data_IF_636576677140
#
_entry.id   IF_636576677140
#
_cell.length_a   1.000
_cell.length_b   1.000
_cell.length_c   1.000
_cell.angle_alpha   90.00
_cell.angle_beta   90.00
_cell.angle_gamma   90.00
#
_symmetry.space_group_name_H-M   'P 1'
#
loop_
_entity.id
_entity.type
_entity.pdbx_description
1 polymer ?
#
# COMPACT_ATOMS: atom_id res chain seq x y z
N UNK A 1 -25.32 14.69 37.16
CA UNK A 1 -25.27 12.94 36.38
C UNK A 1 -25.40 14.16 34.78
N UNK A 2 -23.78 13.61 34.65
CA UNK A 2 -23.75 13.88 32.79
C UNK A 2 -23.14 12.63 32.81
N UNK A 3 -24.19 12.11 31.39
CA UNK A 3 -23.67 11.04 30.61
C UNK A 3 -22.66 11.49 29.65
N UNK A 4 -21.47 11.50 29.34
CA UNK A 4 -20.32 11.21 28.40
C UNK A 4 -20.63 9.80 27.32
N UNK A 5 -21.37 10.39 26.63
CA UNK A 5 -20.98 9.50 25.45
C UNK A 5 -20.05 9.55 24.85
N UNK A 6 -19.00 7.91 24.86
CA UNK A 6 -18.07 8.02 24.26
C UNK A 6 -18.38 7.35 23.20
N UNK A 7 -18.18 8.48 22.14
CA UNK A 7 -17.34 8.40 20.71
C UNK A 7 -16.75 7.64 20.32
N UNK A 8 -16.69 6.39 19.21
CA UNK A 8 -15.72 5.79 18.76
C UNK A 8 -14.41 6.09 19.00
N UNK A 9 -13.79 4.75 18.92
CA UNK A 9 -12.46 4.76 19.02
C UNK A 9 -12.11 4.68 17.87
N UNK A 10 -11.65 5.42 16.99
CA UNK A 10 -10.42 5.57 15.90
C UNK A 10 -9.20 4.94 16.47
N UNK A 11 -9.25 4.19 15.93
CA UNK A 11 -7.26 4.04 16.20
C UNK A 11 -6.51 4.99 14.92
N UNK A 12 -5.73 6.08 15.56
CA UNK A 12 -5.18 7.02 14.34
C UNK A 12 -4.46 6.25 13.71
N UNK A 13 -4.19 6.54 12.37
CA UNK A 13 -3.09 5.96 11.92
C UNK A 13 -1.67 6.81 12.09
N UNK A 14 -0.72 5.89 12.51
CA UNK A 14 0.50 6.95 12.61
C UNK A 14 1.25 7.02 11.31
N UNK A 15 1.41 8.40 11.04
CA UNK A 15 2.21 8.86 10.04
C UNK A 15 3.25 10.25 10.44
N UNK A 16 4.55 9.79 9.97
CA UNK A 16 5.98 10.42 9.93
C UNK A 16 5.79 11.39 8.44
N UNK A 17 5.75 13.21 8.91
CA UNK A 17 6.04 13.87 7.86
C UNK A 17 7.48 13.82 8.03
N UNK A 18 7.98 14.11 6.65
CA UNK A 18 9.29 14.15 6.41
C UNK A 18 9.29 16.19 5.57
N UNK A 19 9.72 17.28 6.30
CA UNK A 19 9.48 18.43 6.13
C UNK A 19 8.49 19.20 5.95
N UNK A 20 8.80 20.40 5.01
CA UNK A 20 8.09 21.29 4.85
C UNK A 20 6.50 21.74 4.47
N UNK A 21 5.68 21.56 5.06
CA UNK A 21 4.05 21.42 4.72
C UNK A 21 3.59 22.38 3.91
N UNK A 22 4.56 23.52 3.43
CA UNK A 22 4.39 24.19 1.92
C UNK A 22 4.26 23.50 0.84
N UNK A 23 5.00 22.31 0.84
CA UNK A 23 5.43 21.58 -0.31
C UNK A 23 4.11 20.38 -0.76
N UNK A 24 4.22 20.51 -2.02
CA UNK A 24 3.61 19.12 -2.63
C UNK A 24 3.47 17.78 -2.00
N UNK A 25 2.06 17.54 -1.52
CA UNK A 25 2.72 16.22 -0.67
C UNK A 25 2.36 14.80 -1.62
N UNK A 26 3.20 14.08 -1.08
CA UNK A 26 3.10 12.81 -1.76
C UNK A 26 2.82 11.68 -0.29
N UNK A 27 2.13 11.25 -0.40
CA UNK A 27 1.16 9.97 0.74
C UNK A 27 2.02 8.94 -0.15
N UNK A 28 2.83 7.74 0.75
CA UNK A 28 3.24 6.63 0.76
C UNK A 28 2.32 6.00 1.58
N UNK A 29 2.15 4.63 0.92
CA UNK A 29 1.40 3.15 1.44
C UNK A 29 2.31 2.57 1.40
N UNK A 30 2.47 1.72 2.27
CA UNK A 30 3.33 0.22 2.32
C UNK A 30 3.31 -0.71 1.91
N UNK A 31 3.67 -2.05 1.56
CA UNK A 31 2.99 -3.55 1.55
C UNK A 31 2.65 -4.04 2.85
N UNK A 32 2.25 -5.70 2.86
CA UNK A 32 2.27 -6.00 4.06
C UNK A 32 3.97 -6.85 4.49
N UNK A 33 4.24 -6.80 5.72
CA UNK A 33 5.11 -6.62 6.49
C UNK A 33 6.02 -5.57 6.20
N UNK A 34 5.94 -4.40 6.05
CA UNK A 34 6.26 -3.43 5.68
C UNK A 34 5.64 -2.25 6.68
N UNK A 35 6.27 -0.89 6.70
CA UNK A 35 6.03 -0.14 7.67
C UNK A 35 6.07 1.07 6.55
N UNK A 36 6.18 2.66 7.07
CA UNK A 36 6.59 4.16 6.67
C UNK A 36 8.00 3.59 6.50
N UNK A 37 8.77 3.16 7.28
CA UNK A 37 10.06 3.56 7.25
C UNK A 37 11.02 2.93 5.51
N UNK A 38 10.24 1.65 5.12
CA UNK A 38 10.25 1.14 3.95
C UNK A 38 10.92 2.43 2.71
N UNK A 39 9.86 3.82 2.70
CA UNK A 39 10.00 4.37 2.33
C UNK A 39 10.82 6.03 2.66
N UNK A 40 11.61 5.93 3.54
CA UNK A 40 12.37 6.55 3.95
C UNK A 40 13.52 7.16 3.28
N UNK A 41 14.09 5.90 2.19
CA UNK A 41 15.13 6.62 1.70
C UNK A 41 15.22 7.20 0.82
N UNK A 42 13.64 7.15 0.14
CA UNK A 42 13.26 7.80 -1.03
C UNK A 42 12.96 8.82 -1.01
N UNK A 43 11.80 9.02 0.66
CA UNK A 43 11.73 10.46 0.99
C UNK A 43 12.46 11.80 1.29
N UNK A 44 13.69 10.97 1.49
CA UNK A 44 15.08 11.97 1.54
C UNK A 44 15.29 12.13 0.57
N UNK A 45 15.55 11.24 -0.65
CA UNK A 45 16.01 12.54 -1.69
C UNK A 45 14.73 13.12 -2.29
N UNK A 46 13.79 12.86 -2.02
CA UNK A 46 12.27 14.03 -2.56
C UNK A 46 12.52 15.26 -1.59
N UNK A 47 12.95 14.97 -0.13
CA UNK A 47 12.50 16.23 0.71
C UNK A 47 12.64 18.07 0.47
N UNK A 48 13.43 18.10 -0.74
CA UNK A 48 13.45 19.52 -1.08
C UNK A 48 12.30 20.18 -2.12
N UNK A 49 11.46 19.02 -2.61
CA UNK A 49 10.38 19.16 -3.65
C UNK A 49 9.24 19.01 -3.00
N UNK A 50 9.14 18.07 -2.20
CA UNK A 50 7.81 17.29 -1.69
C UNK A 50 8.28 17.39 -0.44
N UNK A 51 6.95 17.58 0.16
CA UNK A 51 6.16 16.68 1.92
C UNK A 51 6.10 15.78 1.86
N UNK A 52 6.65 14.70 2.12
CA UNK A 52 6.21 13.13 2.05
C UNK A 52 5.75 13.00 3.21
N UNK A 53 4.45 12.14 3.44
CA UNK A 53 4.06 11.30 4.44
C UNK A 53 3.92 9.96 4.21
N UNK A 54 4.32 9.63 5.14
CA UNK A 54 5.07 8.04 5.21
C UNK A 54 3.78 7.53 6.46
N UNK A 55 2.96 6.43 5.73
CA UNK A 55 1.56 6.14 6.42
C UNK A 55 2.34 4.86 7.04
N UNK A 56 2.20 4.37 8.48
CA UNK A 56 1.93 3.00 8.62
C UNK A 56 0.67 2.50 8.83
N UNK A 57 0.12 1.46 8.20
CA UNK A 57 -1.44 0.78 8.23
C UNK A 57 -1.38 -0.12 9.00
N UNK A 58 -3.17 0.10 9.49
CA UNK A 58 -3.19 -1.04 10.65
C UNK A 58 -2.78 -2.23 10.83
N UNK A 59 -2.10 -2.37 12.00
CA UNK A 59 -1.12 -3.48 11.82
C UNK A 59 0.15 -3.63 12.03
N UNK A 60 0.49 -2.35 11.21
CA UNK A 60 2.20 -2.58 10.86
C UNK A 60 2.82 -1.01 11.46
N UNK A 61 4.36 -1.27 11.92
CA UNK A 61 5.21 -0.34 12.37
C UNK A 61 4.13 -0.06 13.60
N UNK A 62 4.53 1.60 14.24
CA UNK A 62 3.76 1.97 15.13
C UNK A 62 2.14 2.24 14.84
N UNK A 63 1.61 1.45 13.87
CA UNK A 63 0.00 2.04 13.75
C UNK A 63 -0.51 0.29 14.39
N UNK A 64 -1.75 0.52 15.17
CA UNK A 64 -2.20 -0.36 16.01
C UNK A 64 -3.35 -1.27 15.20
N UNK A 65 -4.05 -2.13 15.66
CA UNK A 65 -4.93 -2.69 15.27
C UNK A 65 -6.04 -3.56 16.14
N UNK A 66 -7.05 -2.81 16.02
CA UNK A 66 -8.38 -3.79 16.71
C UNK A 66 -9.18 -4.23 15.86
N UNK A 67 -9.74 -5.52 16.42
CA UNK A 67 -10.83 -6.33 14.86
C UNK A 67 -11.92 -6.04 16.29
N UNK A 68 -12.59 -4.64 15.94
CA UNK A 68 -13.91 -3.67 16.07
C UNK A 68 -14.89 -3.67 15.29
N UNK A 69 -16.17 -4.74 14.40
CA UNK A 69 -16.81 -4.19 14.35
C UNK A 69 -17.06 -5.70 12.94
N UNK A 70 -17.66 -5.63 12.17
CA UNK A 70 -17.47 -6.24 10.77
C UNK A 70 -16.20 -6.63 9.46
N UNK A 71 -15.14 -8.15 10.25
CA UNK A 71 -14.45 -7.80 9.27
C UNK A 71 -14.14 -7.81 7.83
N UNK A 72 -15.73 -8.14 7.34
CA UNK A 72 -15.95 -7.33 5.86
C UNK A 72 -15.77 -6.03 5.31
N UNK A 73 -16.24 -4.85 6.16
CA UNK A 73 -16.11 -3.41 6.65
C UNK A 73 -14.71 -3.24 6.43
N UNK A 74 -13.85 -3.49 6.81
CA UNK A 74 -12.58 -2.95 7.62
C UNK A 74 -11.46 -2.65 6.85
N UNK A 75 -11.67 -3.50 5.38
CA UNK A 75 -10.61 -2.68 4.36
C UNK A 75 -11.62 -1.26 3.98
N UNK A 76 -12.24 -1.51 3.71
CA UNK A 76 -13.28 -0.26 3.16
C UNK A 76 -13.03 1.16 4.64
N UNK A 77 -13.55 0.54 5.58
CA UNK A 77 -13.67 1.50 6.97
C UNK A 77 -11.73 2.29 7.03
N UNK A 78 -11.05 1.26 6.60
CA UNK A 78 -9.89 1.92 6.74
C UNK A 78 -9.20 3.19 5.44
N UNK A 79 -9.76 2.25 3.98
CA UNK A 79 -10.07 3.39 3.03
C UNK A 79 -10.71 5.21 3.36
N UNK A 80 -11.80 4.48 4.17
CA UNK A 80 -12.54 6.15 4.36
C UNK A 80 -11.87 6.66 5.48
N UNK A 81 -11.23 6.16 6.37
CA UNK A 81 -10.06 6.78 7.76
C UNK A 81 -8.81 7.51 6.61
N UNK A 82 -8.30 6.38 6.14
CA UNK A 82 -7.52 7.18 5.62
C UNK A 82 -7.72 8.69 4.80
N UNK A 83 -9.34 8.64 3.81
CA UNK A 83 -9.64 9.91 3.48
C UNK A 83 -9.80 11.22 4.22
N UNK A 84 -10.32 10.53 5.23
CA UNK A 84 -10.70 11.77 6.43
C UNK A 84 -9.47 12.03 6.76
N UNK A 85 -8.89 11.47 7.18
CA UNK A 85 -7.31 12.17 7.41
C UNK A 85 -6.62 13.32 6.74
N UNK A 86 -6.72 12.38 5.25
CA UNK A 86 -5.95 13.46 4.60
C UNK A 86 -6.67 14.85 4.43
N UNK A 87 -8.52 14.71 4.44
CA UNK A 87 -9.02 16.27 4.29
C UNK A 87 -9.06 16.88 5.58
N UNK A 88 -8.55 16.37 6.55
CA UNK A 88 -8.72 16.91 8.05
C UNK A 88 -7.60 17.73 7.79
N UNK A 89 -5.91 17.72 6.73
CA UNK A 89 -4.84 18.45 6.72
C UNK A 89 -5.06 19.77 6.20
N UNK A 90 -4.74 20.89 7.32
CA UNK A 90 -4.71 22.01 6.63
C UNK A 90 -3.91 22.87 5.41
N UNK A 91 -4.21 21.78 4.14
CA UNK A 91 -2.99 22.16 3.08
C UNK A 91 -4.01 22.05 1.70
N UNK A 92 -4.92 23.06 1.10
CA UNK A 92 -5.63 23.27 0.30
C UNK A 92 -5.60 22.21 -1.07
N UNK A 93 -4.52 21.67 -1.35
CA UNK A 93 -3.90 21.47 -3.03
C UNK A 93 -4.68 20.05 -2.68
N UNK A 94 -4.40 19.34 -3.46
CA UNK A 94 -5.08 18.30 -3.89
C UNK A 94 -3.35 16.72 -3.89
N UNK A 95 -2.94 16.11 -3.18
CA UNK A 95 -1.86 15.38 -3.37
C UNK A 95 -1.95 14.52 -4.17
N UNK A 96 -0.22 13.71 -3.79
CA UNK A 96 0.45 12.89 -4.94
C UNK A 96 -0.07 11.19 -3.97
N UNK A 97 -0.55 10.41 -4.43
CA UNK A 97 -0.52 9.47 -4.05
C UNK A 97 0.37 7.93 -4.45
N UNK A 98 1.74 7.17 -3.92
CA UNK A 98 2.36 6.21 -3.83
C UNK A 98 1.78 5.29 -3.37
N UNK A 99 1.20 3.59 -3.40
CA UNK A 99 1.17 2.95 -2.77
C UNK A 99 1.74 1.28 -3.43
N UNK A 100 1.88 1.06 -2.37
CA UNK A 100 3.05 -0.78 -2.90
C UNK A 100 1.53 -1.80 -2.75
N UNK A 101 1.69 -2.59 -3.19
CA UNK A 101 1.46 -4.33 -2.97
C UNK A 101 0.20 -3.96 -2.08
N UNK A 102 0.21 -4.18 -0.73
CA UNK A 102 -1.27 -4.11 0.36
C UNK A 102 -1.53 -2.75 -0.20
N UNK A 103 -0.62 -1.38 0.41
CA UNK A 103 -1.03 0.11 0.13
C UNK A 103 -1.19 0.44 -1.30
N UNK A 104 -0.67 -0.48 -2.24
CA UNK A 104 -0.98 -0.25 -3.62
C UNK A 104 -3.05 -0.68 -3.68
N UNK A 105 -3.86 -1.76 -3.18
CA UNK A 105 -4.91 -2.16 -2.93
C UNK A 105 -5.47 -0.90 -2.41
N UNK A 106 -5.10 -0.56 -1.52
CA UNK A 106 -6.06 0.43 -0.77
C UNK A 106 -5.56 1.30 -1.36
N UNK A 107 -4.87 2.48 -1.92
CA UNK A 107 -4.38 3.57 -2.89
C UNK A 107 -5.41 3.96 -3.87
N UNK A 108 -5.72 2.23 -4.67
CA UNK A 108 -6.66 2.10 -5.83
C UNK A 108 -7.99 2.56 -5.14
N UNK A 109 -8.21 1.70 -4.00
CA UNK A 109 -9.45 1.76 -3.49
C UNK A 109 -9.60 3.92 -3.19
N UNK A 110 -9.05 3.89 -2.75
CA UNK A 110 -8.88 5.42 -2.39
C UNK A 110 -9.30 6.52 -3.85
N UNK A 111 -8.54 6.07 -4.62
CA UNK A 111 -8.43 6.92 -6.01
C UNK A 111 -9.41 6.89 -6.37
N UNK A 112 -10.31 5.53 -6.42
CA UNK A 112 -11.69 5.45 -7.19
C UNK A 112 -12.83 6.07 -6.10
N UNK A 113 -12.60 5.89 -5.16
CA UNK A 113 -13.55 6.60 -3.77
C UNK A 113 -13.83 8.09 -3.59
N UNK A 114 -12.58 8.91 -3.47
CA UNK A 114 -12.10 10.63 -3.40
C UNK A 114 -11.32 10.62 -4.18
N UNK A 115 -11.57 10.55 -5.63
CA UNK A 115 -10.52 11.27 -6.58
C UNK A 115 -10.37 12.62 -6.48
N UNK A 116 -10.60 13.28 -5.60
CA UNK A 116 -11.01 14.62 -5.41
C UNK A 116 -9.51 15.07 -4.44
N UNK A 117 -9.23 14.18 -3.89
CA UNK A 117 -8.13 14.40 -2.77
C UNK A 117 -6.37 14.10 -3.99
N UNK A 118 -6.30 13.81 -4.76
CA UNK A 118 -5.32 13.52 -5.25
C UNK A 118 -5.29 14.00 -6.48
N UNK A 119 -4.37 14.88 -6.96
CA UNK A 119 -3.69 15.23 -8.43
C UNK A 119 -3.14 14.25 -9.36
N UNK A 120 -2.28 13.24 -8.97
CA UNK A 120 -1.79 12.07 -9.54
C UNK A 120 -1.33 10.73 -8.81
N UNK A 121 -1.21 9.46 -9.41
CA UNK A 121 -1.01 8.23 -8.38
C UNK A 121 -0.09 7.38 -9.00
N UNK A 122 0.80 6.49 -8.50
CA UNK A 122 1.61 5.40 -8.66
C UNK A 122 1.03 4.31 -7.90
N UNK A 123 0.77 3.31 -8.56
CA UNK A 123 0.19 2.07 -7.74
C UNK A 123 1.31 1.09 -8.23
N UNK A 124 2.27 0.56 -7.68
CA UNK A 124 3.20 -0.51 -7.49
C UNK A 124 3.22 -1.83 -7.46
N UNK A 125 3.10 -2.72 -7.92
CA UNK A 125 2.70 -4.08 -7.90
C UNK A 125 1.25 -4.26 -6.79
N UNK A 126 0.39 -4.11 -7.43
CA UNK A 126 -1.26 -4.24 -6.35
C UNK A 126 -2.30 -4.56 -8.13
N UNK A 127 -3.27 -4.63 -6.72
CA UNK A 127 -4.08 -5.67 -8.25
C UNK A 127 -5.57 -4.73 -7.94
N UNK A 128 -6.71 -4.54 -8.56
CA UNK A 128 -7.68 -4.38 -8.09
C UNK A 128 -8.90 -5.43 -7.15
N UNK A 129 -8.16 -6.24 -7.07
CA UNK A 129 -8.68 -7.10 -5.91
C UNK A 129 -9.35 -8.50 -6.67
N UNK A 130 -9.35 -9.80 -6.23
CA UNK A 130 -10.27 -10.65 -6.58
C UNK A 130 -11.44 -10.83 -7.09
N UNK A 131 -11.64 -11.32 -8.10
CA UNK A 131 -13.07 -11.03 -9.48
C UNK A 131 -14.16 -11.36 -8.72
N UNK A 132 -14.24 -12.19 -7.89
CA UNK A 132 -15.55 -13.47 -7.53
C UNK A 132 -15.04 -13.84 -6.09
N UNK A 133 -16.43 -13.75 -5.34
CA UNK A 133 -16.98 -14.21 -4.70
C UNK A 133 -15.78 -15.94 -4.19
N UNK A 134 -16.08 -16.68 -4.86
CA UNK A 134 -15.29 -18.05 -4.33
C UNK A 134 -14.13 -17.78 -4.67
N UNK A 135 -13.24 -17.11 -4.99
CA UNK A 135 -11.85 -16.47 -5.41
C UNK A 135 -11.78 -16.18 -3.91
N UNK A 136 -12.39 -15.09 -3.02
CA UNK A 136 -12.21 -14.47 -2.11
C UNK A 136 -12.40 -15.01 -0.62
N UNK A 137 -13.35 -16.26 -0.86
CA UNK A 137 -13.39 -17.19 0.38
C UNK A 137 -12.08 -17.98 0.43
N UNK A 138 -12.21 -18.37 -0.92
CA UNK A 138 -10.67 -19.49 -0.67
C UNK A 138 -9.48 -18.49 -0.68
N UNK A 139 -9.42 -17.43 -1.01
CA UNK A 139 -7.91 -16.45 -0.30
C UNK A 139 -7.99 -16.38 1.17
N UNK A 140 -9.33 -16.06 1.44
CA UNK A 140 -9.93 -15.73 3.01
C UNK A 140 -9.51 -16.79 3.92
N UNK A 141 -9.61 -17.75 3.86
CA UNK A 141 -9.00 -19.78 4.02
C UNK A 141 -7.94 -19.59 4.49
N UNK A 142 -7.06 -19.07 2.95
CA UNK A 142 -5.21 -19.27 2.76
C UNK A 142 -4.84 -18.05 4.34
N UNK A 143 -4.96 -17.08 3.67
CA UNK A 143 -5.04 -15.60 4.71
C UNK A 143 -4.84 -16.08 5.90
N UNK A 144 -5.82 -17.23 6.39
CA UNK A 144 -5.93 -17.36 7.95
C UNK A 144 -5.05 -18.51 8.24
N UNK A 145 -4.84 -19.50 7.26
CA UNK A 145 -3.38 -20.48 7.33
C UNK A 145 -2.33 -19.90 7.39
N UNK A 146 -2.01 -18.99 6.62
CA UNK A 146 -0.80 -17.83 7.06
C UNK A 146 -0.88 -16.92 8.49
N UNK A 147 -2.07 -16.61 8.90
CA UNK A 147 -2.08 -15.57 9.88
C UNK A 147 -1.23 -16.87 11.15
N UNK A 148 -2.21 -17.53 11.04
CA UNK A 148 -2.15 -19.04 12.35
C UNK A 148 -0.36 -19.32 12.44
N UNK A 149 0.34 -19.12 10.94
CA UNK A 149 2.17 -19.36 10.93
C UNK A 149 2.68 -18.32 11.37
N UNK A 150 1.86 -16.92 11.33
CA UNK A 150 3.15 -15.86 11.81
C UNK A 150 2.61 -15.87 13.72
N UNK A 151 1.34 -16.51 13.84
CA UNK A 151 1.42 -16.01 15.33
C UNK A 151 2.00 -17.24 16.06
N UNK A 152 2.18 -18.80 15.77
CA UNK A 152 3.15 -20.06 15.56
C UNK A 152 4.45 -19.90 16.13
N UNK A 153 5.18 -19.16 14.98
CA UNK A 153 6.42 -19.14 14.69
C UNK A 153 7.02 -17.79 13.46
N UNK A 154 6.82 -16.41 14.14
CA UNK A 154 7.19 -15.22 13.54
C UNK A 154 9.03 -15.23 12.35
N UNK A 155 9.61 -15.66 13.30
CA UNK A 155 10.69 -15.55 12.57
C UNK A 155 10.98 -16.79 11.60
N UNK A 156 10.46 -18.14 11.34
CA UNK A 156 10.22 -19.21 10.68
C UNK A 156 8.88 -18.65 9.19
N UNK A 157 8.34 -17.78 9.96
CA UNK A 157 7.13 -17.52 8.78
C UNK A 157 8.32 -16.13 7.74
N UNK A 158 8.84 -15.06 8.69
CA UNK A 158 9.86 -13.97 7.45
C UNK A 158 10.10 -15.11 6.84
N UNK A 159 11.59 -15.98 7.66
CA UNK A 159 12.27 -16.43 6.23
C UNK A 159 11.42 -17.46 5.30
N UNK A 160 10.15 -17.87 5.78
CA UNK A 160 9.34 -18.56 4.74
C UNK A 160 8.76 -18.09 3.62
N UNK A 161 8.54 -16.88 4.20
CA UNK A 161 7.70 -16.01 3.10
C UNK A 161 8.57 -15.32 1.75
N UNK A 162 9.76 -15.46 2.36
CA UNK A 162 10.65 -14.72 1.33
C UNK A 162 11.45 -15.15 0.17
N UNK A 163 10.81 -17.35 0.78
CA UNK A 163 11.27 -18.29 0.02
C UNK A 163 10.21 -18.22 -1.21
N UNK A 164 8.97 -17.65 -1.23
CA UNK A 164 8.10 -17.51 -2.04
C UNK A 164 8.87 -16.97 -4.07
N UNK A 165 8.71 -17.70 -4.58
CA UNK A 165 9.05 -16.79 -5.92
C UNK A 165 8.68 -15.90 -6.26
N UNK A 166 8.01 -14.59 -6.16
CA UNK A 166 7.38 -13.50 -5.60
C UNK A 166 8.56 -12.42 -5.55
N UNK A 167 9.80 -12.94 -4.34
CA UNK A 167 10.73 -12.36 -3.81
C UNK A 167 12.03 -12.71 -4.20
N UNK A 168 12.10 -13.71 -5.15
CA UNK A 168 13.53 -14.59 -5.93
C UNK A 168 14.44 -13.20 -6.26
N UNK A 169 13.99 -12.04 -6.76
CA UNK A 169 14.84 -11.30 -6.83
C UNK A 169 15.14 -10.53 -5.56
N UNK A 170 14.66 -9.67 -4.81
CA UNK A 170 14.60 -8.92 -3.56
C UNK A 170 15.69 -10.09 -2.81
N UNK A 171 15.60 -11.39 -2.78
CA UNK A 171 16.47 -12.40 -1.87
C UNK A 171 17.61 -12.20 -2.61
N UNK A 172 18.07 -11.98 -3.82
CA UNK A 172 19.56 -12.17 -4.32
C UNK A 172 19.51 -10.69 -3.99
N UNK A 173 18.93 -9.65 -3.95
CA UNK A 173 19.39 -8.13 -3.88
C UNK A 173 20.50 -8.19 -2.59
N UNK A 174 21.69 -7.01 -2.34
CA UNK A 174 22.50 -6.86 -1.48
C UNK A 174 21.55 -6.37 -0.07
N UNK A 175 19.74 -5.43 -0.57
CA UNK A 175 19.57 -5.15 0.72
C UNK A 175 18.30 -6.19 1.49
N UNK A 176 18.66 -7.32 1.21
CA UNK A 176 17.59 -8.51 1.59
C UNK A 176 17.57 -8.28 2.85
N UNK A 177 18.52 -8.22 3.63
CA UNK A 177 19.26 -8.56 4.92
C UNK A 177 19.00 -7.61 5.72
N UNK A 178 19.13 -6.44 5.32
CA UNK A 178 18.34 -5.34 6.27
C UNK A 178 16.96 -5.43 6.15
N UNK A 179 16.23 -5.52 5.12
CA UNK A 179 14.85 -5.42 5.22
C UNK A 179 14.04 -6.94 5.53
N UNK A 180 14.57 -8.10 5.75
CA UNK A 180 14.51 -9.25 6.41
C UNK A 180 15.07 -8.87 8.20
N UNK A 181 15.78 -8.23 8.03
CA UNK A 181 15.76 -7.40 9.67
C UNK A 181 14.68 -6.23 10.13
N UNK A 182 14.92 -5.80 8.91
CA UNK A 182 13.20 -4.68 9.71
C UNK A 182 11.48 -5.25 10.15
N UNK A 183 11.68 -6.25 8.96
CA UNK A 183 10.53 -7.24 9.07
C UNK A 183 10.08 -7.91 10.23
N UNK A 184 11.35 -8.59 10.92
CA UNK A 184 11.09 -8.75 12.37
C UNK A 184 10.37 -8.60 13.98
N UNK A 185 11.12 -6.53 13.38
CA UNK A 185 10.62 -5.45 14.02
C UNK A 185 8.60 -5.52 14.49
N UNK A 186 8.06 -6.31 13.73
CA UNK A 186 6.95 -6.01 13.67
C UNK A 186 6.14 -6.78 14.73
N UNK A 187 4.92 -6.86 15.42
CA UNK A 187 3.72 -7.15 16.40
C UNK A 187 3.55 -8.52 15.53
N UNK A 188 4.16 -9.45 15.60
CA UNK A 188 3.11 -10.35 15.01
C UNK A 188 1.90 -11.33 15.27
N UNK A 189 1.16 -10.52 16.16
CA UNK A 189 -0.14 -10.32 16.24
C UNK A 189 -1.17 -10.00 15.62
N UNK A 190 -0.55 -8.11 15.78
CA UNK A 190 -1.26 -7.11 14.75
C UNK A 190 -1.07 -7.78 13.63
N UNK A 191 0.06 -8.18 12.78
CA UNK A 191 0.35 -8.55 11.55
C UNK A 191 -0.71 -9.72 11.10
N UNK A 192 -0.92 -10.64 12.17
CA UNK A 192 -1.83 -11.60 11.74
C UNK A 192 -3.33 -11.40 11.86
N UNK A 193 -3.43 -10.27 12.57
CA UNK A 193 -5.01 -9.57 12.49
C UNK A 193 -5.00 -8.61 11.24
N UNK A 194 -4.27 -7.58 10.99
CA UNK A 194 -3.45 -7.02 9.69
C UNK A 194 -4.17 -7.95 8.31
N UNK A 195 -3.61 -9.46 8.75
CA UNK A 195 -3.83 -10.11 7.50
C UNK A 195 -4.99 -10.61 7.16
N UNK A 196 -5.66 -10.88 8.11
CA UNK A 196 -7.09 -11.43 8.32
C UNK A 196 -8.02 -10.21 8.20
N UNK A 197 -7.86 -9.11 8.15
CA UNK A 197 -8.70 -8.09 7.99
C UNK A 197 -8.59 -6.98 6.65
N UNK A 198 -7.39 -7.14 6.36
CA UNK A 198 -6.63 -6.75 5.05
C UNK A 198 -6.66 -7.10 3.90
N UNK A 199 -6.60 -8.65 3.95
CA UNK A 199 -6.21 -8.96 3.26
C UNK A 199 -6.75 -9.50 1.67
N UNK A 200 -6.22 -10.01 0.51
CA UNK A 200 -6.53 -9.63 -0.67
C UNK A 200 -8.22 -9.88 -0.72
N UNK A 201 -8.50 -11.04 0.28
CA UNK A 201 -9.57 -12.08 0.33
C UNK A 201 -11.18 -11.00 0.92
N UNK A 202 -11.14 -10.23 1.81
CA UNK A 202 -11.25 -9.13 2.28
C UNK A 202 -11.72 -7.82 1.39
N UNK A 203 -10.66 -7.18 0.70
CA UNK A 203 -10.54 -6.26 -0.22
C UNK A 203 -12.28 -7.04 -1.53
N UNK A 204 -12.96 -5.92 -1.59
CA UNK A 204 -13.80 -5.36 -2.90
C UNK A 204 -13.40 -5.88 -4.11
N UNK A 205 -13.78 -6.12 -5.20
CA UNK A 205 -13.39 -5.94 -6.44
C UNK A 205 -13.83 -4.45 -7.05
N UNK A 206 -12.34 -3.82 -7.33
CA UNK A 206 -12.28 -2.33 -8.21
C UNK A 206 -12.20 -2.71 -9.35
N UNK A 207 -12.57 -4.06 -10.36
CA UNK A 207 -12.26 -4.33 -11.63
C UNK A 207 -13.22 -3.39 -12.46
N UNK A 208 -14.04 -3.09 -12.33
CA UNK A 208 -15.77 -2.51 -12.71
C UNK A 208 -15.47 -0.72 -12.88
N UNK A 209 -14.79 -0.79 -11.77
CA UNK A 209 -14.99 0.79 -11.36
C UNK A 209 -13.73 1.37 -11.93
N UNK A 210 -12.50 0.43 -12.21
CA UNK A 210 -11.59 1.28 -13.33
C UNK A 210 -11.99 1.99 -14.22
N UNK A 211 -13.07 2.03 -14.92
CA UNK A 211 -13.35 3.15 -16.04
C UNK A 211 -13.79 3.46 -15.35
N UNK A 212 -14.51 4.18 -14.59
CA UNK A 212 -14.74 5.33 -13.92
C UNK A 212 -13.60 6.15 -13.05
N UNK A 213 -12.41 5.58 -13.22
CA UNK A 213 -11.15 6.43 -12.78
C UNK A 213 -10.97 7.93 -13.35
N UNK A 214 -10.71 8.82 -12.65
CA UNK A 214 -10.53 10.65 -13.19
C UNK A 214 -8.91 11.34 -12.97
N UNK A 215 -8.51 10.21 -11.96
CA UNK A 215 -7.06 10.57 -11.44
C UNK A 215 -5.60 10.21 -12.72
N UNK A 216 -4.76 10.61 -13.14
CA UNK A 216 -4.04 10.37 -13.70
C UNK A 216 -3.19 9.30 -12.59
N UNK A 217 -3.00 7.72 -13.42
CA UNK A 217 -1.99 6.96 -12.84
C UNK A 217 -1.27 6.20 -13.85
N UNK A 218 -0.40 6.22 -12.99
CA UNK A 218 0.55 4.92 -13.44
C UNK A 218 0.76 3.87 -13.05
N UNK A 219 0.61 2.54 -13.19
CA UNK A 219 1.41 1.44 -13.08
C UNK A 219 2.22 0.98 -13.05
N UNK A 220 3.49 0.38 -11.75
CA UNK A 220 4.21 -0.34 -11.98
C UNK A 220 4.81 -1.26 -11.57
N UNK A 221 5.38 -2.54 -12.57
CA UNK A 221 5.41 -3.99 -12.12
C UNK A 221 7.04 -4.08 -12.41
N UNK A 222 7.60 -4.69 -11.73
CA UNK A 222 8.91 -5.10 -11.58
C UNK A 222 8.58 -6.28 -13.28
N UNK A 223 9.62 -6.61 -14.11
CA UNK A 223 9.51 -7.39 -15.01
C UNK A 223 9.48 -8.86 -14.77
N UNK A 224 10.10 -9.12 -13.55
CA UNK A 224 10.14 -10.45 -12.93
C UNK A 224 8.81 -10.83 -12.43
N UNK A 225 8.07 -9.98 -11.88
CA UNK A 225 7.01 -10.10 -11.79
C UNK A 225 5.64 -10.24 -12.66
N UNK A 226 5.76 -11.35 -13.12
CA UNK A 226 5.02 -11.88 -14.34
C UNK A 226 3.48 -11.49 -14.25
N UNK A 227 2.90 -11.90 -12.84
CA UNK A 227 1.74 -11.72 -12.64
C UNK A 227 0.92 -10.20 -12.04
N UNK A 228 2.27 -9.84 -11.72
CA UNK A 228 1.96 -8.42 -11.92
C UNK A 228 1.87 -7.50 -13.20
N UNK A 229 2.96 -7.64 -13.98
CA UNK A 229 2.78 -6.91 -15.00
C UNK A 229 1.42 -7.66 -16.22
N UNK A 230 0.82 -8.40 -16.17
CA UNK A 230 -0.10 -8.95 -16.42
C UNK A 230 -1.76 -8.01 -15.95
N UNK A 231 -1.48 -8.10 -14.71
CA UNK A 231 -2.84 -6.99 -13.81
C UNK A 231 -2.56 -5.96 -14.38
N UNK A 232 -1.28 -5.23 -14.53
CA UNK A 232 -0.95 -4.05 -14.89
C UNK A 232 -1.43 -3.78 -16.44
N UNK A 233 -1.33 -4.61 -17.54
CA UNK A 233 -1.45 -4.54 -18.93
C UNK A 233 -3.48 -4.01 -18.77
N UNK A 234 -3.81 -5.33 -17.86
CA UNK A 234 -5.48 -5.36 -17.99
C UNK A 234 -5.83 -4.13 -17.03
N UNK A 235 -5.69 -3.99 -16.16
CA UNK A 235 -5.90 -2.35 -15.87
C UNK A 235 -5.97 -0.99 -16.89
N UNK A 236 -4.26 -0.75 -17.34
CA UNK A 236 -4.63 -0.13 -18.44
C UNK A 236 -5.30 -0.01 -19.74
N UNK A 237 -5.85 -1.36 -19.82
CA UNK A 237 -6.60 -1.41 -21.22
C UNK A 237 -8.27 -0.62 -20.42
N UNK A 238 -8.54 -1.01 -19.05
CA UNK A 238 -10.10 -0.75 -18.81
C UNK A 238 -9.59 0.69 -17.47
N UNK A 239 -8.54 0.92 -17.60
CA UNK A 239 -8.80 2.52 -16.80
C UNK A 239 -8.53 3.61 -17.72
N UNK A 240 -8.91 4.64 -17.96
CA UNK A 240 -8.63 6.30 -18.64
C UNK A 240 -7.39 6.59 -17.50
N UNK A 241 -6.90 7.50 -18.66
CA UNK A 241 -5.63 8.02 -18.44
C UNK A 241 -4.58 7.35 -17.28
N UNK A 242 -4.13 6.41 -17.92
CA UNK A 242 -3.18 5.47 -17.22
C UNK A 242 -2.17 4.71 -17.76
N UNK A 243 -1.36 4.42 -17.60
CA UNK A 243 -0.03 3.64 -18.26
C UNK A 243 0.22 3.12 -17.05
N UNK A 244 1.78 1.55 -17.87
CA UNK A 244 2.14 1.13 -17.26
C UNK A 244 4.08 1.31 -17.72
N UNK A 245 4.21 1.57 -16.53
CA UNK A 245 5.80 0.95 -16.57
C UNK A 245 6.26 -0.13 -15.89
N UNK A 246 7.64 -0.78 -17.20
CA UNK A 246 7.84 -1.89 -16.10
C UNK A 246 9.25 -1.94 -16.07
N UNK A 247 9.82 -2.26 -14.82
CA UNK A 247 11.13 -2.15 -14.22
C UNK A 247 11.79 -3.29 -14.48
N UNK A 248 13.20 -3.00 -15.74
CA UNK A 248 13.61 -4.27 -15.87
C UNK A 248 14.52 -4.84 -14.55
N UNK A 249 14.72 -6.00 -15.00
CA UNK A 249 15.21 -7.10 -13.71
C UNK A 249 14.64 -6.79 -12.35
N UNK A 250 13.65 -6.43 -12.12
CA UNK A 250 13.06 -5.97 -10.96
C UNK A 250 11.67 -7.14 -11.12
N UNK A 251 11.82 -7.56 -9.48
CA UNK A 251 10.59 -8.20 -8.81
C UNK A 251 9.08 -7.53 -8.57
N UNK A 252 8.81 -8.02 -7.30
CA UNK A 252 7.33 -7.80 -6.74
C UNK A 252 8.18 -6.03 -6.06
N UNK A 253 9.43 -6.40 -5.62
CA UNK A 253 9.45 -4.58 -4.34
C UNK A 253 10.31 -4.06 -5.11
N UNK A 254 10.51 -3.50 -6.62
CA UNK A 254 11.22 -2.87 -7.59
C UNK A 254 11.65 -1.68 -6.61
N UNK A 255 10.91 -1.03 -6.03
CA UNK A 255 10.98 0.09 -5.46
C UNK A 255 12.10 0.43 -3.97
N UNK A 256 12.64 -1.14 -3.65
CA UNK A 256 13.65 -1.04 -2.88
C UNK A 256 15.00 -1.98 -3.89
N UNK A 257 14.44 -2.60 -4.85
CA UNK A 257 15.64 -3.11 -5.98
C UNK A 257 16.24 -2.49 -7.16
N UNK A 258 15.59 -1.27 -7.16
CA UNK A 258 16.21 -0.35 -7.88
C UNK A 258 15.36 1.30 -7.70
N UNK A 259 15.91 1.63 -6.62
CA UNK A 259 15.45 3.16 -5.64
C UNK A 259 15.85 4.10 -6.72
N UNK A 260 17.14 3.80 -7.51
CA UNK A 260 17.59 4.96 -8.30
C UNK A 260 16.14 5.32 -9.35
N UNK A 261 16.09 4.34 -10.41
CA UNK A 261 15.20 3.85 -11.76
C UNK A 261 13.63 4.44 -10.76
N UNK A 262 13.49 3.97 -9.83
CA UNK A 262 12.03 4.24 -9.04
C UNK A 262 11.62 5.72 -8.72
N UNK A 263 12.93 6.63 -8.78
CA UNK A 263 12.98 8.22 -8.17
C UNK A 263 12.73 8.95 -9.45
N UNK A 264 13.76 8.44 -10.51
CA UNK A 264 13.71 9.08 -11.64
C UNK A 264 11.98 9.13 -12.41
N UNK A 265 11.46 7.56 -12.09
CA UNK A 265 9.97 7.62 -12.81
C UNK A 265 9.34 8.51 -11.89
N UNK A 266 9.20 8.45 -11.04
CA UNK A 266 8.66 8.43 -9.85
C UNK A 266 8.12 10.84 -10.16
N UNK A 267 9.56 11.05 -9.92
CA UNK A 267 10.04 12.48 -10.48
C UNK A 267 8.94 13.27 -11.65
N UNK A 268 9.62 12.23 -13.09
CA UNK A 268 9.13 12.31 -14.58
C UNK A 268 8.02 12.17 -14.24
N UNK A 269 7.00 11.43 -13.64
CA UNK A 269 5.69 10.89 -13.65
C UNK A 269 4.68 12.63 -13.26
N UNK A 270 4.91 12.78 -11.80
CA UNK A 270 5.00 13.93 -11.04
C UNK A 270 4.93 15.16 -11.72
N UNK A 271 6.40 15.23 -11.98
CA UNK A 271 6.11 16.63 -12.36
C UNK A 271 5.94 17.04 -13.91
N UNK A 272 5.40 15.66 -15.07
CA UNK A 272 4.65 16.30 -15.95
C UNK A 272 3.81 17.28 -15.42
N UNK A 273 3.70 18.61 -16.11
CA UNK A 273 2.35 19.02 -16.73
C UNK A 273 1.91 18.64 -17.66
N UNK A 274 0.51 18.63 -17.46
CA UNK A 274 -0.58 18.06 -18.63
C UNK A 274 -0.63 19.40 -19.59
#
# INVERSE_FOLDING_TARGET
>A
MSITTSSNSETPLNTENIKDSSLPRIIFLHGFLGSGIDWVPIAQELENDYCCILVDLPGHGESDIEANGDPDLFFMETVDTLAEELSRSAAPEPCYLVGYSMGGRIALSLLLRYPELFEKAIIVSASPGLRTEEERLSRRESDEGIARKIERNFDGFIKAWYEQPLFASLKNHPIFKEVESERKINNPENLALALRLLGTGRQPSTWDELQQNRVPIQFFAGEKDLKFVEIGRQMVNLCPDSSLEIFAECGHTLHLENRELFLDRLTQFFNKHQ
#
